data_IF_076283278029
#
_entry.id   IF_076283278029
#
_cell.length_a   1.000
_cell.length_b   1.000
_cell.length_c   1.000
_cell.angle_alpha   90.00
_cell.angle_beta   90.00
_cell.angle_gamma   90.00
#
_symmetry.space_group_name_H-M   'P 1'
#
loop_
_entity.id
_entity.type
_entity.pdbx_description
1 polymer ?
#
# COMPACT_ATOMS: atom_id res chain seq x y z
N UNK A 1 -23.90 -7.48 -11.51
CA UNK A 1 -24.99 -6.31 -11.04
C UNK A 1 -24.49 -5.41 -11.57
N UNK A 2 -25.28 -4.86 -12.20
CA UNK A 2 -25.14 -3.08 -12.68
C UNK A 2 -24.51 -2.65 -12.39
N UNK A 3 -23.09 -2.02 -12.01
CA UNK A 3 -22.60 -0.83 -11.60
C UNK A 3 -21.52 -0.44 -13.25
N UNK A 4 -21.99 0.25 -13.82
CA UNK A 4 -21.09 1.08 -15.04
C UNK A 4 -20.78 2.40 -15.29
N UNK A 5 -21.01 2.75 -13.96
CA UNK A 5 -20.55 4.34 -13.91
C UNK A 5 -19.05 4.04 -13.29
N UNK A 6 -18.36 4.07 -14.60
CA UNK A 6 -16.47 4.19 -14.71
C UNK A 6 -16.54 5.91 -14.33
N UNK A 7 -16.00 5.92 -13.26
CA UNK A 7 -15.57 7.07 -12.46
C UNK A 7 -14.23 7.12 -12.88
N UNK A 8 -13.09 7.93 -13.71
CA UNK A 8 -12.33 8.03 -14.15
C UNK A 8 -11.75 9.18 -12.78
N UNK A 9 -11.00 8.10 -11.78
CA UNK A 9 -10.39 8.90 -10.45
C UNK A 9 -9.02 9.80 -11.21
N UNK A 10 -9.23 11.10 -11.16
CA UNK A 10 -7.90 11.88 -11.45
C UNK A 10 -6.57 11.98 -10.68
N UNK A 11 -5.35 11.71 -11.22
CA UNK A 11 -4.49 11.69 -10.17
C UNK A 11 -4.57 13.13 -9.53
N UNK A 12 -4.04 12.91 -8.35
CA UNK A 12 -4.13 14.19 -7.34
C UNK A 12 -2.53 14.88 -7.58
N UNK A 13 -2.43 16.12 -7.30
CA UNK A 13 -1.30 17.40 -7.57
C UNK A 13 -0.55 16.73 -5.53
N UNK A 14 0.96 17.34 -6.23
CA UNK A 14 1.25 16.74 -5.21
C UNK A 14 1.78 17.49 -3.74
N UNK A 15 0.72 17.90 -3.29
CA UNK A 15 0.32 18.45 -2.19
C UNK A 15 -0.24 17.31 -1.34
N UNK A 16 -1.53 17.52 -2.37
CA UNK A 16 -2.64 16.59 -1.67
C UNK A 16 -2.20 15.07 -1.50
N UNK A 17 -1.49 14.64 -2.73
CA UNK A 17 -0.68 13.34 -2.45
C UNK A 17 -0.06 13.23 -1.25
N UNK A 18 0.83 13.98 -1.04
CA UNK A 18 1.59 14.24 0.42
C UNK A 18 0.77 14.53 1.68
N UNK A 19 -0.24 15.00 1.67
CA UNK A 19 -1.53 15.17 2.66
C UNK A 19 -2.27 13.82 2.76
N UNK A 20 -2.55 13.19 1.85
CA UNK A 20 -2.86 11.84 1.52
C UNK A 20 -1.97 10.36 2.15
N UNK A 21 -0.35 10.94 1.66
CA UNK A 21 0.66 10.18 2.49
C UNK A 21 0.81 10.09 3.95
N UNK A 22 0.70 11.06 4.45
CA UNK A 22 0.71 11.26 5.85
C UNK A 22 -0.09 10.61 6.54
N UNK A 23 -1.24 10.95 6.10
CA UNK A 23 -2.45 10.45 6.55
C UNK A 23 -2.61 9.20 6.32
N UNK A 24 -2.17 8.15 5.64
CA UNK A 24 -2.31 6.53 5.53
C UNK A 24 -1.06 6.40 6.01
N UNK A 25 0.55 6.78 6.10
CA UNK A 25 1.59 6.60 7.17
C UNK A 25 1.01 6.62 8.69
N UNK A 26 -0.09 7.24 9.15
CA UNK A 26 -0.45 7.39 10.35
C UNK A 26 0.58 8.68 11.36
N UNK A 27 1.48 8.85 10.36
CA UNK A 27 2.43 9.81 11.71
C UNK A 27 2.64 11.24 10.51
N UNK A 28 1.44 12.15 11.57
CA UNK A 28 1.14 13.28 11.24
C UNK A 28 1.69 14.73 11.22
N UNK A 29 2.58 14.57 12.26
CA UNK A 29 3.48 15.48 12.99
C UNK A 29 5.08 15.50 13.35
N UNK A 30 5.51 14.60 13.33
CA UNK A 30 7.28 14.04 13.73
C UNK A 30 7.93 13.22 13.06
N UNK A 31 7.69 13.45 11.70
CA UNK A 31 9.18 12.59 11.10
C UNK A 31 10.36 13.40 10.93
N UNK A 32 11.30 12.93 11.56
CA UNK A 32 12.49 13.21 11.35
C UNK A 32 12.87 13.91 9.71
N UNK A 33 13.53 15.46 9.99
CA UNK A 33 13.50 15.57 8.41
C UNK A 33 13.67 14.98 7.32
N UNK A 34 15.39 13.65 7.25
CA UNK A 34 15.79 13.09 6.52
C UNK A 34 14.55 12.10 5.80
N UNK A 35 13.48 11.63 7.13
CA UNK A 35 12.55 10.26 6.79
C UNK A 35 11.74 11.33 6.01
N UNK A 36 11.51 12.31 6.12
CA UNK A 36 10.10 13.02 5.31
C UNK A 36 10.90 13.53 3.89
N UNK A 37 12.00 13.70 3.96
CA UNK A 37 12.56 13.76 2.17
C UNK A 37 12.63 12.57 1.87
N UNK A 38 12.47 11.51 2.26
CA UNK A 38 12.85 9.87 1.72
C UNK A 38 10.55 9.80 1.53
N UNK A 39 10.25 10.15 2.55
CA UNK A 39 8.85 9.56 2.33
C UNK A 39 8.37 10.24 1.18
N UNK A 40 8.46 11.73 1.06
CA UNK A 40 8.10 12.16 -0.09
C UNK A 40 8.15 11.77 -1.62
N UNK A 41 9.51 11.87 -1.26
CA UNK A 41 10.26 11.20 -2.88
C UNK A 41 9.46 9.65 -2.93
N UNK A 42 9.14 9.03 -2.28
CA UNK A 42 7.90 7.84 -2.16
C UNK A 42 6.44 8.51 -2.43
N UNK A 43 5.95 9.12 -2.40
CA UNK A 43 4.79 9.68 -1.93
C UNK A 43 4.69 10.14 -4.23
N UNK A 44 5.94 11.00 -4.54
CA UNK A 44 6.15 10.95 -5.29
C UNK A 44 6.22 10.10 -6.86
N UNK A 45 6.75 8.90 -6.39
CA UNK A 45 6.76 8.02 -7.45
C UNK A 45 5.50 7.04 -7.55
N UNK A 46 4.27 7.65 -6.51
CA UNK A 46 2.40 7.06 -6.78
C UNK A 46 2.15 7.78 -8.12
N UNK A 47 2.58 8.88 -8.75
CA UNK A 47 2.14 9.54 -10.16
C UNK A 47 0.37 10.10 -9.74
N UNK A 48 0.71 10.64 -8.22
CA UNK A 48 -0.91 11.31 -8.15
C UNK A 48 -1.96 10.05 -7.62
N UNK A 49 -1.74 8.68 -7.92
CA UNK A 49 -3.02 7.61 -7.50
C UNK A 49 -3.33 7.80 -6.59
N UNK A 50 -4.60 7.78 -5.76
CA UNK A 50 -4.66 7.44 -4.46
C UNK A 50 -4.38 5.88 -3.87
N UNK A 51 -5.10 5.16 -4.56
CA UNK A 51 -4.68 3.54 -4.14
C UNK A 51 -3.34 3.94 -3.96
N UNK A 52 -2.20 3.96 -5.09
CA UNK A 52 -1.25 3.32 -4.75
C UNK A 52 -0.21 4.77 -3.62
N UNK A 53 -0.17 5.61 -3.59
CA UNK A 53 -0.07 6.24 -2.72
C UNK A 53 -0.66 6.10 -0.99
N UNK A 54 -1.74 5.54 -0.85
CA UNK A 54 -2.24 4.49 0.24
C UNK A 54 -1.75 3.23 0.78
N UNK A 55 -1.25 2.30 -0.39
CA UNK A 55 -0.37 1.27 -0.80
C UNK A 55 1.03 1.41 0.13
N UNK A 56 1.79 2.46 -0.67
CA UNK A 56 3.01 2.94 -0.10
C UNK A 56 2.83 3.42 1.20
N UNK A 57 2.13 4.42 1.40
CA UNK A 57 2.34 5.21 2.59
C UNK A 57 1.85 3.48 4.21
N UNK A 58 1.23 2.76 3.64
CA UNK A 58 0.38 1.52 4.61
C UNK A 58 1.77 0.38 4.96
N UNK A 59 2.30 0.46 3.47
CA UNK A 59 3.55 -0.43 4.08
C UNK A 59 4.68 -0.33 4.58
N UNK A 60 4.99 1.36 4.81
CA UNK A 60 5.83 2.33 5.62
C UNK A 60 5.60 2.30 7.09
N UNK A 61 4.39 2.26 7.46
CA UNK A 61 3.68 1.50 8.68
C UNK A 61 4.97 1.35 9.66
N UNK A 62 5.59 1.77 10.58
CA UNK A 62 5.66 1.10 12.28
C UNK A 62 7.54 1.32 11.29
N UNK A 63 7.76 1.57 10.23
CA UNK A 63 9.15 1.51 9.78
C UNK A 63 9.92 2.86 10.07
N UNK A 64 10.75 2.48 10.99
CA UNK A 64 11.20 3.85 11.96
C UNK A 64 12.91 4.12 11.37
N UNK A 65 13.64 2.80 11.22
CA UNK A 65 15.19 3.04 10.48
C UNK A 65 14.88 3.70 9.73
N UNK A 66 15.93 4.66 9.59
CA UNK A 66 16.04 5.37 8.32
C UNK A 66 16.73 4.97 6.84
N UNK A 67 17.64 3.72 7.71
CA UNK A 67 17.88 2.44 6.05
C UNK A 67 17.35 1.53 5.70
N UNK A 68 16.11 1.03 6.67
CA UNK A 68 14.93 0.12 5.98
C UNK A 68 14.51 1.49 5.27
N UNK A 69 14.32 2.74 5.53
CA UNK A 69 13.13 3.59 4.69
C UNK A 69 14.15 3.52 3.53
N UNK A 70 15.03 3.71 3.19
CA UNK A 70 16.08 4.26 2.20
C UNK A 70 15.42 2.84 1.02
N UNK A 71 16.48 1.51 1.66
CA UNK A 71 15.85 -0.10 1.27
C UNK A 71 14.73 -0.20 0.62
N UNK A 72 13.71 0.56 1.34
CA UNK A 72 12.43 0.39 0.94
C UNK A 72 12.03 1.34 -0.40
N UNK A 73 12.64 2.31 -0.52
CA UNK A 73 12.42 3.15 -1.71
C UNK A 73 13.45 3.02 -2.78
N UNK A 74 14.04 2.05 -2.14
CA UNK A 74 15.39 1.94 -3.75
C UNK A 74 14.54 0.42 -4.67
N UNK A 75 14.18 -0.30 -3.46
CA UNK A 75 12.66 -1.49 -3.97
C UNK A 75 11.87 -0.78 -4.85
N UNK A 76 11.32 0.27 -4.15
CA UNK A 76 9.73 1.01 -4.78
C UNK A 76 10.01 1.78 -6.25
N UNK A 77 11.59 1.90 -6.79
CA UNK A 77 12.05 2.17 -7.48
C UNK A 77 11.77 0.99 -9.05
N UNK A 78 11.99 0.17 -8.60
CA UNK A 78 12.12 -1.13 -9.75
C UNK A 78 10.64 -1.69 -9.70
N UNK A 79 9.70 -0.56 -8.63
CA UNK A 79 8.26 -1.43 -9.10
C UNK A 79 7.32 -0.45 -9.97
N UNK A 80 8.08 0.81 -9.93
CA UNK A 80 7.84 2.39 -10.42
C UNK A 80 7.59 2.72 -12.28
N UNK A 81 8.13 1.93 -13.03
CA UNK A 81 8.52 1.66 -14.33
C UNK A 81 6.80 1.34 -14.85
N UNK A 82 6.91 2.75 -15.39
CA UNK A 82 5.79 2.93 -17.13
C UNK A 82 4.65 1.87 -17.44
N UNK A 83 3.64 2.90 -17.48
CA UNK A 83 2.11 1.93 -17.92
C UNK A 83 1.13 1.42 -16.99
N UNK A 84 0.10 0.95 -17.71
CA UNK A 84 -1.07 0.43 -16.87
C UNK A 84 -1.39 -0.31 -15.89
N UNK A 85 -0.09 -0.93 -15.73
CA UNK A 85 0.15 -2.27 -14.51
C UNK A 85 0.63 -1.54 -13.35
N UNK A 86 1.27 -0.36 -12.96
CA UNK A 86 1.34 0.39 -12.17
C UNK A 86 1.05 0.27 -10.94
N UNK A 87 0.09 0.14 -11.00
CA UNK A 87 -0.85 -0.55 -9.50
C UNK A 87 -0.78 -1.75 -9.04
N UNK A 88 -0.72 -2.50 -9.82
CA UNK A 88 -0.39 -4.00 -9.80
C UNK A 88 1.17 -4.59 -9.34
N UNK A 89 1.85 -3.71 -9.56
CA UNK A 89 3.25 -3.88 -9.54
C UNK A 89 3.51 -2.97 -7.80
N UNK A 90 2.86 -1.37 -7.59
CA UNK A 90 2.77 -1.32 -6.20
C UNK A 90 1.93 -2.23 -4.91
N UNK A 91 0.43 -2.89 -5.75
CA UNK A 91 0.58 -3.99 -4.95
C UNK A 91 1.40 -5.37 -4.50
N UNK A 92 2.05 -5.44 -5.41
CA UNK A 92 2.84 -6.68 -5.54
C UNK A 92 4.01 -6.21 -4.47
N UNK A 93 4.37 -4.93 -4.63
CA UNK A 93 5.70 -4.29 -3.50
C UNK A 93 5.09 -4.06 -2.26
N UNK A 94 3.68 -3.76 -1.81
CA UNK A 94 3.34 -3.74 -0.44
C UNK A 94 3.11 -5.25 -0.16
N UNK A 95 2.84 -6.26 -0.91
CA UNK A 95 2.68 -7.68 -0.17
C UNK A 95 4.02 -8.18 -0.14
N UNK A 96 4.78 -8.16 -0.85
CA UNK A 96 6.55 -8.18 -0.71
C UNK A 96 6.87 -7.97 0.49
N UNK A 97 6.13 -6.97 1.16
CA UNK A 97 6.93 -6.20 2.38
C UNK A 97 5.85 -6.13 3.59
N UNK A 98 5.43 -7.42 3.46
CA UNK A 98 4.62 -8.20 4.50
C UNK A 98 5.87 -9.01 5.49
N UNK A 99 5.66 -8.82 6.63
CA UNK A 99 6.44 -9.10 7.68
C UNK A 99 6.90 -10.28 7.86
N UNK A 100 5.71 -11.51 7.88
CA UNK A 100 5.98 -13.03 8.18
C UNK A 100 5.04 -13.52 7.21
N UNK A 101 5.47 -14.70 6.68
CA UNK A 101 4.93 -15.93 5.71
C UNK A 101 3.34 -15.63 5.88
N UNK A 102 3.22 -15.79 7.16
CA UNK A 102 1.10 -16.09 7.67
C UNK A 102 0.46 -14.63 7.72
N UNK A 103 0.93 -13.41 7.61
CA UNK A 103 0.69 -12.55 6.75
C UNK A 103 0.38 -12.65 5.60
N UNK A 104 1.08 -13.20 4.57
CA UNK A 104 0.97 -13.50 3.09
C UNK A 104 0.28 -14.48 3.15
N UNK A 105 0.62 -15.49 3.53
CA UNK A 105 -0.79 -16.58 3.24
C UNK A 105 -1.92 -16.32 3.41
N UNK A 106 -2.65 -15.35 4.84
CA UNK A 106 -3.69 -15.00 5.05
C UNK A 106 -4.07 -14.48 4.00
N UNK A 107 -3.67 -12.69 3.77
CA UNK A 107 -3.73 -12.47 2.81
C UNK A 107 -4.32 -13.09 1.33
N UNK A 108 -3.27 -14.20 0.98
CA UNK A 108 -3.86 -14.81 -0.48
C UNK A 108 -4.50 -15.53 -0.15
N UNK A 109 -5.26 -16.23 0.85
CA UNK A 109 -6.79 -16.57 1.35
C UNK A 109 -8.05 -15.79 1.10
N UNK A 110 -7.65 -14.86 1.01
CA UNK A 110 -8.81 -13.63 0.73
C UNK A 110 -9.62 -13.85 -0.75
N UNK A 111 -8.43 -14.29 -1.86
CA UNK A 111 -8.54 -14.55 -3.36
C UNK A 111 -8.96 -15.64 -3.41
N UNK A 112 -9.40 -16.67 -2.68
CA UNK A 112 -10.25 -18.23 -2.78
C UNK A 112 -12.54 -17.84 -2.37
N UNK A 113 -12.21 -16.43 -2.21
CA UNK A 113 -13.54 -15.60 -2.25
C UNK A 113 -13.89 -15.44 -3.28
N UNK A 114 -15.39 -15.61 -3.81
CA UNK A 114 -15.93 -14.91 -5.34
C UNK A 114 -15.68 -13.17 -5.54
N UNK A 115 -15.49 -13.15 -6.76
CA UNK A 115 -15.70 -11.46 -6.84
C UNK A 115 -16.68 -10.60 -6.31
N UNK A 116 -16.67 -9.51 -5.48
CA UNK A 116 -17.29 -8.80 -4.45
C UNK A 116 -17.82 -9.33 -3.54
N UNK A 117 -17.59 -10.35 -3.19
CA UNK A 117 -17.78 -11.25 -2.01
C UNK A 117 -17.61 -10.68 -0.82
N UNK A 118 -18.28 -10.02 0.44
CA UNK A 118 -17.85 -10.11 1.66
C UNK A 118 -17.62 -11.04 2.72
N UNK A 119 -16.51 -11.09 2.86
CA UNK A 119 -16.13 -11.84 3.72
C UNK A 119 -16.50 -11.50 4.95
N UNK A 120 -16.41 -12.00 5.81
CA UNK A 120 -16.94 -12.15 7.21
C UNK A 120 -15.63 -12.18 8.47
N UNK A 121 -15.38 -11.37 8.72
CA UNK A 121 -14.37 -11.07 9.75
C UNK A 121 -14.11 -12.07 10.99
N UNK A 122 -14.78 -12.61 11.14
CA UNK A 122 -15.14 -13.38 12.62
C UNK A 122 -14.38 -14.75 11.61
N UNK A 123 -15.40 -15.19 10.72
CA UNK A 123 -15.06 -16.57 9.52
C UNK A 123 -13.29 -16.28 9.12
N UNK A 124 -13.09 -15.53 8.69
CA UNK A 124 -11.64 -15.20 8.41
C UNK A 124 -10.42 -15.42 9.90
N UNK A 125 -11.24 -15.02 10.88
CA UNK A 125 -10.56 -14.93 12.43
C UNK A 125 -10.50 -16.46 12.30
N UNK A 126 -11.41 -17.41 12.56
CA UNK A 126 -11.75 -18.68 12.53
C UNK A 126 -11.23 -19.71 11.85
N UNK A 127 -11.19 -19.55 10.98
CA UNK A 127 -10.20 -20.34 9.64
C UNK A 127 -8.77 -20.08 10.48
N UNK A 128 -8.08 -18.86 10.37
CA UNK A 128 -6.69 -18.61 10.09
C UNK A 128 -6.30 -19.38 11.47
N UNK A 129 -6.97 -19.18 12.82
CA UNK A 129 -6.84 -19.94 13.87
C UNK A 129 -6.72 -21.74 13.95
N UNK A 130 -7.83 -21.95 13.00
CA UNK A 130 -8.16 -23.62 12.71
C UNK A 130 -6.83 -24.11 12.56
N UNK A 131 -5.88 -23.16 11.62
CA UNK A 131 -4.45 -24.24 10.49
C UNK A 131 -3.54 -23.54 11.18
N UNK A 132 -3.31 -22.79 12.33
CA UNK A 132 -2.07 -23.18 13.40
C UNK A 132 -1.95 -24.31 13.88
#
# INVERSE_FOLDING_TARGET
MGCQLQIKVTPLCTEKAWELFQVKLGRCMELPPDFKEIAKSMAGKCAGLPLAIAIVARSMKGVDDIFELRDALDDLEQYSIGEDDNVFRILEYSYNRLRDQRSKDCFLYCSLYPEEWKIDRHELITLFISKD
#
